data_IF_767454972003
#
_entry.id   IF_767454972003
#
_cell.length_a   1.000
_cell.length_b   1.000
_cell.length_c   1.000
_cell.angle_alpha   90.00
_cell.angle_beta   90.00
_cell.angle_gamma   90.00
#
_symmetry.space_group_name_H-M   'P 1'
#
loop_
_entity.id
_entity.type
_entity.pdbx_description
1 polymer ?
#
# COMPACT_ATOMS: atom_id res chain seq x y z
N UNK A 1 1.59 22.27 -21.57
CA UNK A 1 0.28 21.72 -20.91
C UNK A 1 0.84 20.41 -19.84
N UNK A 2 1.17 20.47 -18.94
CA UNK A 2 1.48 19.68 -17.95
C UNK A 2 0.34 19.05 -16.90
N UNK A 3 -0.44 18.16 -17.34
CA UNK A 3 -1.94 17.53 -16.79
C UNK A 3 -0.59 16.80 -15.58
N UNK A 4 -1.43 17.51 -14.33
CA UNK A 4 -0.97 16.81 -13.16
C UNK A 4 -1.93 15.94 -12.79
N UNK A 5 -1.25 14.33 -13.34
CA UNK A 5 -1.83 13.38 -12.62
C UNK A 5 -1.80 12.93 -11.04
N UNK A 6 -2.76 13.01 -10.66
CA UNK A 6 -3.28 12.02 -9.75
C UNK A 6 -3.15 10.42 -9.50
N UNK A 7 -2.07 10.40 -8.23
CA UNK A 7 -1.84 8.34 -8.53
C UNK A 7 -2.50 8.35 -6.75
N UNK A 8 -3.70 7.68 -6.89
CA UNK A 8 -4.41 6.73 -5.68
C UNK A 8 -4.21 5.80 -5.59
N UNK A 9 -3.36 5.73 -4.19
CA UNK A 9 -2.80 4.61 -4.02
C UNK A 9 -3.93 3.86 -2.40
N UNK A 10 -4.72 2.84 -2.65
CA UNK A 10 -5.27 2.01 -1.43
C UNK A 10 -4.60 0.94 -1.24
N UNK A 11 -3.99 1.24 0.07
CA UNK A 11 -2.86 0.28 0.56
C UNK A 11 -3.99 -0.89 1.64
N UNK A 12 -4.62 -1.30 1.59
CA UNK A 12 -5.13 -2.21 2.32
C UNK A 12 -4.59 -3.47 3.00
N UNK A 13 -3.90 -3.49 3.55
CA UNK A 13 -3.62 -4.89 4.73
C UNK A 13 -4.78 -5.22 5.45
N UNK A 14 -5.58 -6.46 4.81
CA UNK A 14 -6.78 -6.85 4.86
C UNK A 14 -6.49 -7.56 6.46
N UNK A 15 -7.09 -7.17 7.33
CA UNK A 15 -6.92 -8.28 8.65
C UNK A 15 -7.56 -8.90 9.21
N UNK A 16 -7.89 -10.10 8.63
CA UNK A 16 -8.59 -11.35 9.35
C UNK A 16 -8.13 -11.77 10.76
N UNK A 17 -8.84 -11.15 11.40
CA UNK A 17 -8.38 -11.66 13.35
C UNK A 17 -9.54 -12.48 13.31
N UNK A 18 -9.35 -13.74 13.61
CA UNK A 18 -10.15 -14.85 13.78
C UNK A 18 -9.50 -14.70 15.33
N UNK A 19 -10.52 -14.21 16.37
CA UNK A 19 -10.11 -13.48 17.91
C UNK A 19 -11.26 -14.96 18.39
N UNK A 20 -10.69 -15.64 18.97
CA UNK A 20 -11.63 -16.39 19.94
C UNK A 20 -11.19 -15.93 21.77
N UNK A 21 -11.49 -15.53 22.31
CA UNK A 21 -10.80 -15.26 23.56
C UNK A 21 -12.86 -14.32 24.61
N UNK A 22 -13.07 -14.85 25.59
CA UNK A 22 -14.05 -14.45 26.21
C UNK A 22 -13.82 -12.79 27.18
N UNK A 23 -14.96 -12.35 27.43
CA UNK A 23 -15.11 -10.63 27.98
C UNK A 23 -15.39 -11.30 29.48
N UNK A 24 -14.15 -10.27 29.71
CA UNK A 24 -14.50 -9.28 30.91
C UNK A 24 -13.69 -8.24 31.49
N UNK A 25 -15.00 -7.06 31.94
CA UNK A 25 -14.33 -6.32 31.91
C UNK A 25 -13.86 -5.79 33.43
N UNK A 26 -13.41 -3.93 33.30
CA UNK A 26 -13.39 -2.68 34.23
C UNK A 26 -13.04 -1.66 33.82
N UNK A 27 -13.79 -1.09 34.02
CA UNK A 27 -14.00 0.40 34.02
C UNK A 27 -12.85 0.98 34.76
N UNK A 28 -12.51 2.06 34.67
CA UNK A 28 -11.99 3.19 36.04
C UNK A 28 -12.22 4.67 35.17
N UNK A 29 -12.38 5.84 35.65
CA UNK A 29 -12.89 6.88 35.28
C UNK A 29 -12.20 8.48 35.85
N UNK A 30 -12.39 9.21 35.85
CA UNK A 30 -11.96 10.68 36.44
C UNK A 30 -10.56 11.03 36.05
N UNK A 31 -11.02 13.29 35.30
CA UNK A 31 -12.03 14.05 35.78
C UNK A 31 -11.40 14.96 34.61
N UNK A 32 -12.43 15.71 34.58
CA UNK A 32 -12.23 16.66 33.66
C UNK A 32 -11.64 18.36 34.17
N UNK A 33 -11.25 18.97 33.08
CA UNK A 33 -10.98 20.58 33.37
C UNK A 33 -11.35 21.47 32.39
N UNK A 34 -11.94 22.68 32.50
CA UNK A 34 -12.51 23.67 32.61
C UNK A 34 -12.22 24.33 31.05
N UNK A 35 -13.22 24.47 30.31
CA UNK A 35 -13.53 25.50 29.17
C UNK A 35 -12.24 26.37 28.97
N UNK A 36 -12.36 26.89 27.45
CA UNK A 36 -12.58 28.26 26.82
C UNK A 36 -13.01 27.99 25.73
N UNK A 37 -14.45 29.07 25.96
CA UNK A 37 -15.00 29.25 24.30
C UNK A 37 -14.94 30.53 23.93
N UNK A 38 -14.29 30.37 22.99
CA UNK A 38 -14.01 31.95 21.82
C UNK A 38 -14.59 31.97 20.49
N UNK A 39 -16.11 32.53 20.47
CA UNK A 39 -16.99 32.76 19.16
C UNK A 39 -16.44 33.59 18.64
N UNK A 40 -15.70 32.65 16.96
CA UNK A 40 -15.54 33.54 15.93
C UNK A 40 -16.64 33.47 15.30
N UNK A 41 -17.39 33.99 15.18
CA UNK A 41 -18.43 34.26 13.41
C UNK A 41 -18.05 35.01 12.45
N UNK A 42 -17.85 33.56 11.12
CA UNK A 42 -17.45 33.61 10.47
C UNK A 42 -18.15 33.32 8.88
N UNK A 43 -19.19 34.14 8.38
CA UNK A 43 -20.20 34.25 7.76
C UNK A 43 -19.43 33.54 6.22
N UNK A 44 -19.74 31.92 6.57
CA UNK A 44 -19.75 31.08 5.05
C UNK A 44 -21.01 31.51 4.16
N UNK A 45 -20.91 32.15 2.92
CA UNK A 45 -21.18 32.06 1.44
C UNK A 45 -21.75 30.36 1.40
N UNK A 46 -22.83 29.77 1.42
CA UNK A 46 -22.96 28.22 0.31
C UNK A 46 -22.69 28.17 -0.62
N UNK A 47 -21.34 28.27 -1.05
CA UNK A 47 -21.17 27.91 -2.99
C UNK A 47 -22.05 26.39 -2.73
N UNK A 48 -22.83 26.68 -4.12
CA UNK A 48 -23.61 25.42 -4.80
C UNK A 48 -22.91 24.37 -5.02
N UNK A 49 -22.65 23.07 -4.03
CA UNK A 49 -22.26 22.12 -5.00
C UNK A 49 -23.27 21.55 -5.50
N UNK A 50 -23.50 21.57 -7.09
CA UNK A 50 -23.61 20.38 -7.92
C UNK A 50 -23.06 19.32 -7.49
N UNK A 51 -23.88 18.34 -6.99
CA UNK A 51 -23.30 17.26 -6.73
C UNK A 51 -22.89 16.70 -8.46
N UNK A 52 -22.31 15.81 -8.46
CA UNK A 52 -21.76 15.23 -9.57
C UNK A 52 -22.07 13.81 -9.51
N UNK A 53 -23.52 13.40 -10.52
CA UNK A 53 -24.19 12.49 -10.91
C UNK A 53 -23.00 11.22 -11.24
N UNK A 54 -22.14 10.32 -10.09
CA UNK A 54 -21.42 9.48 -10.82
C UNK A 54 -22.66 8.31 -11.08
N UNK A 55 -23.01 8.39 -12.22
CA UNK A 55 -23.85 6.87 -12.88
C UNK A 55 -23.03 6.20 -12.27
N UNK A 56 -23.43 4.59 -11.99
CA UNK A 56 -22.63 3.67 -11.24
C UNK A 56 -22.68 2.72 -13.10
N UNK A 57 -21.37 2.69 -13.57
CA UNK A 57 -21.36 1.75 -14.64
C UNK A 57 -21.48 0.61 -14.20
N UNK A 58 -22.33 0.20 -15.22
CA UNK A 58 -22.56 -1.65 -14.94
C UNK A 58 -21.66 -2.04 -15.49
N UNK A 59 -21.09 -2.82 -14.90
CA UNK A 59 -20.12 -3.82 -14.95
C UNK A 59 -20.81 -5.26 -16.26
N UNK A 60 -20.03 -5.59 -17.10
CA UNK A 60 -20.07 -6.61 -17.70
C UNK A 60 -19.87 -7.96 -17.04
N UNK A 61 -20.79 -8.77 -17.60
CA UNK A 61 -21.32 -10.15 -17.43
C UNK A 61 -20.43 -10.93 -18.60
N UNK A 62 -19.91 -12.34 -17.72
CA UNK A 62 -19.33 -13.17 -19.08
C UNK A 62 -19.80 -14.56 -19.07
N UNK A 63 -20.08 -15.03 -20.05
CA UNK A 63 -20.99 -16.28 -20.12
C UNK A 63 -19.87 -17.67 -20.18
N UNK A 64 -18.40 -16.91 -20.20
CA UNK A 64 -16.86 -18.20 -20.32
C UNK A 64 -15.89 -17.54 -19.88
N UNK A 65 -15.03 -18.38 -19.49
CA UNK A 65 -14.09 -17.76 -19.20
C UNK A 65 -13.03 -17.10 -20.41
N UNK A 66 -13.63 -17.41 -21.82
CA UNK A 66 -12.44 -16.85 -22.96
C UNK A 66 -13.33 -15.88 -23.15
N UNK A 67 -14.51 -15.47 -23.10
CA UNK A 67 -15.09 -14.30 -23.28
C UNK A 67 -14.57 -13.29 -22.60
N UNK A 68 -14.56 -13.32 -20.61
CA UNK A 68 -13.49 -12.77 -19.78
C UNK A 68 -12.47 -12.23 -20.16
N UNK A 69 -11.12 -13.54 -20.59
CA UNK A 69 -10.06 -13.26 -21.04
C UNK A 69 -10.20 -12.34 -22.53
N UNK A 70 -10.72 -12.39 -23.11
CA UNK A 70 -10.85 -11.87 -24.77
C UNK A 70 -11.22 -10.11 -24.07
N UNK A 71 -12.31 -9.87 -23.24
CA UNK A 71 -12.41 -8.93 -22.82
C UNK A 71 -11.22 -8.45 -22.46
N UNK A 72 -10.45 -8.62 -20.85
CA UNK A 72 -9.52 -8.11 -20.32
C UNK A 72 -8.48 -7.79 -21.61
N UNK A 73 -8.29 -8.35 -22.99
CA UNK A 73 -7.43 -7.90 -23.39
C UNK A 73 -7.55 -6.97 -24.17
N UNK A 74 -9.04 -6.21 -24.18
CA UNK A 74 -9.40 -4.50 -24.61
C UNK A 74 -9.25 -4.02 -23.70
N UNK A 75 -9.20 -4.16 -22.50
CA UNK A 75 -9.02 -3.08 -21.33
C UNK A 75 -7.93 -3.12 -20.12
N UNK A 76 -6.88 -3.98 -20.93
CA UNK A 76 -5.53 -4.22 -19.49
C UNK A 76 -4.62 -3.14 -20.10
N UNK A 77 -4.66 -2.31 -20.81
CA UNK A 77 -3.78 -1.36 -20.83
C UNK A 77 -3.79 -0.40 -19.77
N UNK A 78 -2.11 -0.18 -19.63
CA UNK A 78 -1.79 0.75 -18.31
C UNK A 78 -2.26 2.16 -19.12
N UNK A 79 -2.34 3.45 -17.84
CA UNK A 79 -2.36 3.75 -18.26
C UNK A 79 -1.64 4.62 -19.17
N UNK A 80 -0.92 5.69 -19.93
CA UNK A 80 0.31 6.09 -20.21
C UNK A 80 1.29 6.50 -18.58
N UNK A 81 2.64 6.30 -19.32
CA UNK A 81 3.40 6.63 -18.23
C UNK A 81 3.38 5.72 -16.61
N UNK A 82 2.29 4.79 -16.65
CA UNK A 82 2.89 3.68 -16.08
C UNK A 82 3.46 1.95 -16.67
N UNK A 83 4.38 1.79 -15.73
CA UNK A 83 4.32 0.25 -16.46
C UNK A 83 4.27 -0.51 -14.86
N UNK A 84 4.39 -1.62 -14.79
CA UNK A 84 4.62 -2.87 -14.01
C UNK A 84 5.52 -3.63 -14.31
N UNK A 85 5.95 -4.49 -13.45
CA UNK A 85 6.77 -5.56 -13.13
C UNK A 85 6.35 -6.34 -11.80
N UNK A 86 7.24 -7.91 -12.21
CA UNK A 86 6.78 -9.17 -11.11
C UNK A 86 8.34 -9.60 -11.39
N UNK A 87 8.80 -9.98 -10.08
CA UNK A 87 9.66 -10.61 -9.31
C UNK A 87 9.34 -12.37 -8.78
N UNK A 88 9.59 -13.31 -9.01
CA UNK A 88 9.34 -14.49 -8.14
C UNK A 88 10.38 -15.17 -7.31
N UNK A 89 10.62 -15.32 -6.61
CA UNK A 89 11.41 -16.40 -5.70
C UNK A 89 11.55 -17.54 -4.63
N UNK A 90 12.09 -17.73 -4.04
CA UNK A 90 11.59 -18.93 -3.06
C UNK A 90 12.37 -18.45 -1.58
N UNK A 91 11.60 -18.84 -0.34
CA UNK A 91 12.51 -18.26 1.17
C UNK A 91 12.06 -19.40 1.85
N UNK A 92 12.61 -19.57 2.59
CA UNK A 92 11.96 -20.64 4.45
C UNK A 92 11.77 -19.50 5.47
N UNK A 93 10.40 -19.57 5.78
CA UNK A 93 10.10 -19.17 6.99
C UNK A 93 11.02 -19.53 8.25
N UNK A 94 11.69 -18.83 9.12
CA UNK A 94 12.40 -19.09 10.40
C UNK A 94 10.97 -19.47 11.45
N UNK A 95 9.95 -18.94 10.69
CA UNK A 95 8.55 -19.61 12.39
C UNK A 95 7.99 -20.69 11.33
N UNK A 96 8.46 -20.93 10.75
CA UNK A 96 7.65 -22.35 10.20
C UNK A 96 8.65 -23.21 9.24
N UNK A 97 10.26 -23.20 9.70
CA UNK A 97 11.02 -24.34 8.57
C UNK A 97 10.51 -25.48 7.96
N UNK A 98 9.24 -26.15 8.93
CA UNK A 98 9.04 -27.79 8.48
C UNK A 98 8.06 -27.73 7.10
N UNK A 99 7.52 -25.91 6.41
CA UNK A 99 6.92 -25.78 5.11
C UNK A 99 8.06 -25.98 4.39
N UNK A 100 9.30 -25.88 4.36
CA UNK A 100 10.45 -26.05 3.39
C UNK A 100 10.29 -24.33 2.67
N UNK A 101 10.91 -24.57 1.53
CA UNK A 101 10.93 -23.36 0.85
C UNK A 101 9.27 -22.88 0.03
N UNK A 102 8.76 -21.74 0.32
CA UNK A 102 7.57 -21.23 -0.14
C UNK A 102 7.83 -20.30 -1.42
N UNK A 103 7.21 -19.91 -2.41
CA UNK A 103 7.23 -18.73 -3.05
C UNK A 103 6.84 -17.40 -2.54
N UNK A 104 7.34 -16.35 -2.68
CA UNK A 104 7.15 -15.50 -2.80
C UNK A 104 7.73 -14.60 -4.22
N UNK A 105 6.48 -12.86 -3.80
CA UNK A 105 6.87 -12.27 -5.20
C UNK A 105 6.77 -11.25 -4.64
N UNK A 106 7.72 -10.30 -5.67
CA UNK A 106 7.69 -8.98 -5.98
C UNK A 106 7.05 -8.59 -6.97
N UNK A 107 6.43 -7.28 -6.84
CA UNK A 107 5.28 -6.67 -7.47
C UNK A 107 5.91 -4.95 -7.60
N UNK A 108 6.07 -4.48 -9.38
CA UNK A 108 6.18 -2.70 -9.11
C UNK A 108 5.54 -2.17 -9.85
N UNK A 109 4.84 -1.20 -9.41
CA UNK A 109 4.33 -0.17 -10.54
C UNK A 109 5.07 1.16 -10.30
N UNK A 110 5.46 1.55 -11.41
CA UNK A 110 6.24 2.19 -11.79
C UNK A 110 5.93 3.44 -12.55
N UNK A 111 5.95 4.92 -12.40
CA UNK A 111 5.64 5.87 -13.14
C UNK A 111 6.84 5.99 -13.93
N UNK A 112 6.69 6.11 -15.27
CA UNK A 112 8.01 6.16 -16.46
C UNK A 112 8.52 7.20 -16.45
N UNK A 113 7.32 8.16 -16.38
CA UNK A 113 7.37 9.76 -16.98
C UNK A 113 7.95 10.85 -15.68
N UNK A 114 8.15 10.41 -14.67
CA UNK A 114 9.22 10.85 -13.40
C UNK A 114 8.05 10.73 -12.38
N UNK A 115 8.87 11.72 -11.33
CA UNK A 115 8.25 11.96 -10.05
C UNK A 115 6.88 12.45 -10.21
N UNK A 116 5.62 12.31 -9.41
CA UNK A 116 4.55 13.09 -9.17
C UNK A 116 4.62 13.46 -7.79
N UNK A 117 4.73 14.86 -7.88
CA UNK A 117 3.87 15.17 -6.16
C UNK A 117 2.59 15.10 -5.99
N UNK A 118 1.68 14.79 -7.15
CA UNK A 118 0.04 14.56 -7.24
C UNK A 118 -0.05 12.89 -6.77
N UNK A 119 -0.44 12.71 -5.01
CA UNK A 119 -0.87 11.31 -5.21
C UNK A 119 -1.60 11.67 -3.80
N UNK A 120 -2.13 10.17 -3.63
CA UNK A 120 -2.84 9.89 -2.62
C UNK A 120 -2.71 8.90 -1.99
N UNK A 121 -2.74 8.96 -0.67
CA UNK A 121 -3.20 7.47 -0.10
C UNK A 121 -3.83 7.09 0.99
N UNK A 122 -4.52 6.36 1.16
CA UNK A 122 -5.71 5.88 1.85
C UNK A 122 -4.70 4.55 3.04
N UNK A 123 -5.03 4.51 3.99
CA UNK A 123 -4.67 3.81 5.22
C UNK A 123 -5.45 2.94 5.83
N UNK A 124 -5.37 1.60 6.46
CA UNK A 124 -6.20 1.06 7.41
C UNK A 124 -5.92 1.89 8.77
N UNK A 125 -7.26 1.70 9.36
CA UNK A 125 -7.19 2.41 10.42
C UNK A 125 -7.47 1.35 12.04
N UNK A 126 -7.20 0.43 11.66
CA UNK A 126 -6.81 -0.60 12.60
C UNK A 126 -5.52 -0.46 13.69
N UNK A 127 -5.70 -0.63 14.78
CA UNK A 127 -4.95 -0.39 15.96
C UNK A 127 -3.34 -1.35 15.52
N UNK A 128 -3.38 -2.49 14.88
CA UNK A 128 -2.26 -3.32 14.27
C UNK A 128 -1.73 -2.88 12.95
N UNK A 129 -1.34 -1.63 12.40
CA UNK A 129 -0.89 -1.38 11.12
C UNK A 129 0.42 -2.29 10.98
N UNK A 130 0.55 -2.49 9.60
CA UNK A 130 1.78 -3.09 9.30
C UNK A 130 2.99 -2.46 9.25
N UNK A 131 4.21 -2.63 9.03
CA UNK A 131 5.08 -1.64 9.00
C UNK A 131 5.22 -0.97 7.81
N UNK A 132 4.94 -1.62 6.72
CA UNK A 132 5.01 -1.02 5.17
C UNK A 132 3.27 0.14 5.55
N UNK A 133 2.65 0.20 6.07
CA UNK A 133 1.62 1.29 6.47
C UNK A 133 2.21 2.55 7.18
N UNK A 134 3.35 1.96 8.40
CA UNK A 134 3.61 3.44 9.03
C UNK A 134 4.64 3.70 7.76
N UNK A 135 5.98 3.48 7.36
CA UNK A 135 6.44 4.17 6.03
C UNK A 135 5.34 4.98 5.06
N UNK A 136 4.58 4.64 4.33
CA UNK A 136 3.76 5.12 3.79
C UNK A 136 2.78 6.32 4.05
N UNK A 137 2.26 6.20 5.85
CA UNK A 137 1.73 7.18 6.99
C UNK A 137 3.37 8.42 6.79
N UNK A 138 4.21 7.87 6.90
CA UNK A 138 5.54 9.17 6.94
C UNK A 138 5.65 9.49 5.87
N UNK A 139 6.10 8.70 4.89
CA UNK A 139 6.01 9.29 3.79
C UNK A 139 4.80 10.71 2.56
N UNK A 140 3.71 9.86 3.41
CA UNK A 140 2.42 11.23 2.89
C UNK A 140 2.30 12.35 3.81
N UNK A 141 2.62 12.22 4.97
CA UNK A 141 3.16 13.31 6.09
C UNK A 141 4.32 14.22 5.82
N UNK A 142 5.25 13.92 4.61
CA UNK A 142 6.20 14.54 4.29
C UNK A 142 6.12 15.29 2.75
N UNK A 143 5.31 14.97 2.31
CA UNK A 143 4.76 15.27 1.19
C UNK A 143 5.23 15.66 0.18
N UNK A 144 6.69 14.19 -0.17
CA UNK A 144 7.47 14.38 -0.87
C UNK A 144 6.90 13.60 -2.41
N UNK A 145 7.70 13.66 -3.62
CA UNK A 145 7.16 12.67 -4.61
C UNK A 145 7.14 11.41 -4.55
N UNK A 146 6.18 10.61 -5.31
CA UNK A 146 6.45 9.44 -5.98
C UNK A 146 6.32 9.04 -6.94
N UNK A 147 7.73 8.00 -6.72
CA UNK A 147 7.87 7.29 -8.53
C UNK A 147 7.55 5.84 -8.56
N UNK A 148 7.43 5.21 -7.70
CA UNK A 148 7.20 3.89 -7.71
C UNK A 148 6.04 3.02 -6.39
N UNK A 149 5.43 1.73 -6.53
CA UNK A 149 4.81 1.69 -5.37
C UNK A 149 5.26 -0.02 -5.66
N UNK A 150 6.16 -0.45 -4.83
CA UNK A 150 6.47 -1.94 -4.65
C UNK A 150 5.24 -2.86 -3.48
N UNK A 151 5.39 -3.92 -3.89
CA UNK A 151 3.85 -4.53 -3.58
C UNK A 151 5.33 -6.38 -3.14
N UNK A 152 5.23 -6.91 -2.08
CA UNK A 152 5.32 -8.26 -1.88
C UNK A 152 4.02 -9.12 -1.38
N UNK A 153 4.03 -10.39 -1.82
CA UNK A 153 3.16 -11.13 -0.86
C UNK A 153 3.43 -12.07 -0.17
N UNK A 154 2.49 -13.39 0.37
CA UNK A 154 3.04 -14.24 1.22
C UNK A 154 3.47 -13.49 2.67
N UNK A 155 4.27 -12.57 2.78
CA UNK A 155 4.23 -12.43 4.20
C UNK A 155 3.90 -10.28 4.36
N UNK A 156 2.76 -10.59 5.28
CA UNK A 156 2.52 -8.88 5.34
C UNK A 156 3.45 -7.63 6.07
N UNK A 157 3.90 -8.47 6.56
CA UNK A 157 4.64 -7.78 7.94
C UNK A 157 4.09 -7.14 8.81
N UNK A 158 3.11 -7.55 9.24
CA UNK A 158 2.70 -7.02 10.46
C UNK A 158 2.93 -8.15 11.25
N UNK A 159 3.33 -7.14 12.80
CA UNK A 159 3.85 -7.45 14.31
C UNK A 159 5.10 -8.64 13.69
N UNK A 160 5.81 -8.79 12.79
CA UNK A 160 6.95 -9.21 12.53
C UNK A 160 8.20 -9.87 13.51
N UNK A 161 7.78 -9.38 14.46
CA UNK A 161 8.90 -9.75 16.14
C UNK A 161 10.51 -9.17 15.17
N UNK A 162 10.51 -8.50 14.47
CA UNK A 162 12.10 -7.80 14.10
C UNK A 162 12.03 -6.05 13.35
N UNK A 163 12.71 -5.46 12.99
CA UNK A 163 12.22 -4.23 12.26
C UNK A 163 11.73 -3.95 11.21
N UNK A 164 10.31 -4.08 10.99
CA UNK A 164 10.12 -4.31 9.52
C UNK A 164 10.05 -3.25 9.01
N UNK A 165 9.73 -1.85 9.61
CA UNK A 165 10.36 -0.61 8.80
C UNK A 165 11.52 -0.91 8.13
N UNK A 166 12.83 -1.41 8.96
CA UNK A 166 13.75 -1.12 8.34
C UNK A 166 13.73 -2.32 7.09
N UNK A 167 12.87 -3.16 7.32
CA UNK A 167 12.61 -4.00 6.44
C UNK A 167 12.16 -3.85 4.77
N UNK A 168 11.11 -2.82 5.32
CA UNK A 168 10.34 -2.16 4.39
C UNK A 168 11.00 -1.04 3.22
N UNK A 169 12.16 -0.57 4.31
CA UNK A 169 12.90 0.61 3.40
C UNK A 169 13.78 -0.43 2.75
N UNK A 170 14.50 -1.33 3.35
CA UNK A 170 15.64 -2.16 2.38
C UNK A 170 14.73 -2.86 0.93
N UNK A 171 13.57 -3.21 1.06
CA UNK A 171 13.00 -3.30 -0.21
C UNK A 171 13.00 -2.10 -1.04
N UNK A 172 12.34 -1.09 -0.46
CA UNK A 172 12.27 0.24 -1.12
C UNK A 172 13.49 0.63 -1.84
N UNK A 173 14.64 0.27 -1.17
CA UNK A 173 15.84 1.09 -1.53
C UNK A 173 16.29 -0.14 -3.05
N UNK A 174 15.84 -1.19 -3.03
CA UNK A 174 16.74 -2.06 -4.17
C UNK A 174 15.79 -2.05 -5.14
N UNK A 175 14.67 -1.73 -5.30
CA UNK A 175 13.66 -1.44 -6.38
C UNK A 175 13.84 -0.05 -6.89
N UNK A 176 14.00 1.16 -5.56
CA UNK A 176 14.98 2.82 -6.30
C UNK A 176 15.92 2.51 -7.26
N UNK A 177 17.02 1.58 -6.55
CA UNK A 177 18.57 0.92 -7.71
C UNK A 177 17.90 0.49 -8.46
N UNK A 178 17.39 -0.48 -8.68
CA UNK A 178 17.02 -1.27 -10.08
C UNK A 178 16.29 -0.70 -10.94
N UNK A 179 15.86 0.47 -10.89
CA UNK A 179 14.69 1.66 -11.41
C UNK A 179 15.55 2.41 -11.75
N UNK A 180 16.76 3.06 -11.31
CA UNK A 180 17.79 4.40 -11.14
C UNK A 180 16.83 5.23 -10.78
N UNK A 181 16.04 5.27 -9.66
CA UNK A 181 15.31 6.40 -9.00
C UNK A 181 15.99 7.93 -8.50
N UNK A 182 16.20 8.89 -8.86
CA UNK A 182 16.96 9.51 -8.27
C UNK A 182 16.41 10.09 -6.93
N UNK A 183 15.65 9.83 -6.76
CA UNK A 183 15.02 10.20 -4.85
C UNK A 183 15.12 9.16 -4.18
N UNK A 184 15.66 7.92 -4.58
CA UNK A 184 16.04 6.87 -3.69
C UNK A 184 14.48 6.04 -3.37
N UNK A 185 14.65 5.43 -2.09
CA UNK A 185 13.75 4.67 -1.54
C UNK A 185 12.64 5.67 -1.08
N UNK A 186 12.70 6.94 -0.39
CA UNK A 186 11.59 7.43 0.09
C UNK A 186 10.85 7.46 -1.09
N UNK A 187 10.82 7.37 -2.85
CA UNK A 187 9.97 7.77 -3.49
C UNK A 187 9.09 6.51 -3.69
N UNK A 188 9.44 5.66 -3.20
CA UNK A 188 8.96 4.05 -3.40
C UNK A 188 8.04 3.77 -2.22
N UNK A 189 6.72 3.26 -2.97
CA UNK A 189 6.03 3.32 -1.58
C UNK A 189 6.18 1.86 -0.98
N UNK A 190 6.45 1.16 0.11
CA UNK A 190 5.95 -0.31 0.65
C UNK A 190 4.08 -0.74 0.19
N UNK A 191 3.93 -1.73 0.13
CA UNK A 191 3.02 -2.76 0.48
C UNK A 191 3.18 -3.78 0.86
N UNK A 192 2.51 -4.73 1.55
CA UNK A 192 2.86 -6.14 1.67
C UNK A 192 1.96 -6.62 2.33
N UNK A 193 1.55 -7.76 1.61
CA UNK A 193 -0.13 -8.95 1.83
C UNK A 193 0.63 -10.25 2.17
N UNK A 194 -0.02 -10.75 3.18
CA UNK A 194 0.18 -12.49 3.62
C UNK A 194 -0.10 -13.09 5.05
N UNK A 195 0.57 -13.71 5.84
CA UNK A 195 1.01 -14.19 6.68
C UNK A 195 0.87 -13.06 7.90
N UNK A 196 0.68 -12.90 8.98
CA UNK A 196 1.39 -11.65 10.17
C UNK A 196 1.77 -12.56 11.01
N UNK A 197 2.81 -11.93 12.05
CA UNK A 197 3.74 -12.54 12.39
C UNK A 197 5.18 -13.13 11.97
N UNK A 198 4.98 -13.29 10.78
CA UNK A 198 6.56 -14.33 10.22
C UNK A 198 7.46 -12.97 9.73
N UNK A 199 8.36 -12.89 9.85
CA UNK A 199 9.34 -12.17 9.37
C UNK A 199 9.51 -11.84 8.13
N UNK A 200 9.93 -10.56 7.57
CA UNK A 200 9.98 -10.32 6.34
C UNK A 200 10.97 -10.61 5.38
N UNK A 201 11.41 -11.75 4.60
CA UNK A 201 12.29 -12.24 4.08
C UNK A 201 13.05 -11.17 3.10
N UNK A 202 13.48 -9.62 3.67
CA UNK A 202 13.45 -8.17 3.18
C UNK A 202 14.98 -8.78 2.34
N UNK A 203 15.85 -9.95 2.74
CA UNK A 203 17.01 -10.07 1.64
C UNK A 203 16.75 -10.76 0.52
N UNK A 204 15.99 -11.79 0.66
CA UNK A 204 15.62 -11.90 -0.78
C UNK A 204 14.93 -11.52 -1.51
N UNK A 205 13.96 -10.31 -0.85
CA UNK A 205 13.06 -9.74 -1.67
C UNK A 205 14.12 -8.07 -2.32
N UNK A 206 15.48 -8.02 -1.80
CA UNK A 206 15.97 -6.90 -1.39
C UNK A 206 17.36 -7.55 -2.61
N UNK A 207 17.39 -9.06 -3.20
CA UNK A 207 18.32 -9.24 -4.12
C UNK A 207 18.01 -10.08 -5.03
N UNK A 208 17.16 -11.16 -4.52
CA UNK A 208 17.09 -12.17 -5.90
C UNK A 208 15.53 -11.82 -6.26
N UNK A 209 14.93 -11.14 -6.06
CA UNK A 209 12.93 -10.70 -6.14
C UNK A 209 13.10 -9.38 -6.30
N UNK A 210 13.69 -8.78 -7.14
CA UNK A 210 13.62 -7.56 -7.29
C UNK A 210 13.01 -7.16 -8.27
N UNK A 211 11.65 -6.57 -8.52
CA UNK A 211 10.53 -6.57 -9.88
C UNK A 211 11.14 -5.28 -10.20
N UNK A 212 11.61 -5.94 -11.75
CA UNK A 212 11.85 -4.25 -12.75
C UNK A 212 10.49 -3.90 -13.43
N UNK A 213 10.03 -3.04 -13.68
CA UNK A 213 9.35 -3.08 -14.84
C UNK A 213 9.54 -1.97 -15.92
N UNK A 214 9.42 -2.54 -16.97
CA UNK A 214 10.01 -2.86 -18.49
C UNK A 214 8.73 -1.65 -19.23
#
# INVERSE_FOLDING_TARGET
>A
MMLHRALFVAVTTTTTVSAFVPLSARAASFRASTAFRLLATTTTTAATTSTPTQQAQELPTFTSEQEYLDYLETVSDLPAGFATGTADGLFVPPEAPAMGKLGIRGTVIHLTEGPTENWAACFTKNKFPGAPITVGRSRLANGGPLHALVINNKVSNVCSGGDGVADSEMVCQAVAEALDLPGGAETVLPSSTGVIGWRLPAKELSQDVVPKAV
#
